data_IF_471531480476
#
_entry.id   IF_471531480476
#
_cell.length_a   1.000
_cell.length_b   1.000
_cell.length_c   1.000
_cell.angle_alpha   90.00
_cell.angle_beta   90.00
_cell.angle_gamma   90.00
#
_symmetry.space_group_name_H-M   'P 1'
#
loop_
_entity.id
_entity.type
_entity.pdbx_description
1 polymer ?
#
# COMPACT_ATOMS: atom_id res chain seq x y z
N UNK A 1 29.37 16.99 -14.16
CA UNK A 1 29.23 16.59 -12.95
C UNK A 1 29.89 15.52 -12.20
N UNK A 2 29.97 16.27 -11.02
CA UNK A 2 30.78 15.01 -9.81
C UNK A 2 29.75 14.12 -9.70
N UNK A 3 30.24 12.70 -9.98
CA UNK A 3 30.06 11.39 -10.09
C UNK A 3 29.91 11.22 -8.13
N UNK A 4 29.44 11.15 -7.58
CA UNK A 4 29.85 11.25 -6.04
C UNK A 4 28.62 9.83 -5.52
N UNK A 5 28.47 9.65 -4.28
CA UNK A 5 27.13 8.89 -3.64
C UNK A 5 26.20 9.45 -3.83
N UNK A 6 25.85 10.62 -3.47
CA UNK A 6 24.64 10.72 -3.21
C UNK A 6 24.17 10.91 -4.72
N UNK A 7 24.77 11.71 -5.95
CA UNK A 7 24.25 11.39 -7.19
C UNK A 7 23.93 9.91 -7.48
N UNK A 8 24.81 9.21 -7.58
CA UNK A 8 23.97 7.49 -7.60
C UNK A 8 23.33 7.41 -7.10
N UNK A 9 23.05 7.46 -5.59
CA UNK A 9 21.41 7.19 -4.90
C UNK A 9 20.71 7.65 -5.13
N UNK A 10 20.51 9.26 -6.07
CA UNK A 10 19.58 9.66 -6.57
C UNK A 10 19.18 9.31 -7.98
N UNK A 11 20.10 8.80 -8.56
CA UNK A 11 19.62 7.77 -10.26
C UNK A 11 19.31 7.03 -9.30
N UNK A 12 19.50 5.91 -8.60
CA UNK A 12 19.04 5.06 -8.13
C UNK A 12 17.75 5.13 -7.63
N UNK A 13 17.37 5.91 -6.82
CA UNK A 13 15.96 6.91 -6.65
C UNK A 13 15.14 6.86 -7.93
N UNK A 14 15.45 7.46 -8.87
CA UNK A 14 14.43 7.73 -10.04
C UNK A 14 14.17 6.53 -10.69
N UNK A 15 15.23 5.57 -10.68
CA UNK A 15 15.32 3.86 -11.31
C UNK A 15 14.37 3.23 -10.63
N UNK A 16 14.25 3.41 -9.41
CA UNK A 16 13.05 2.53 -8.71
C UNK A 16 11.63 3.55 -8.69
N UNK A 17 11.51 4.55 -8.82
CA UNK A 17 10.73 5.16 -8.99
C UNK A 17 9.55 4.55 -9.79
N UNK A 18 10.02 4.93 -11.00
CA UNK A 18 9.95 4.44 -12.61
C UNK A 18 9.68 2.91 -12.97
N UNK A 19 11.08 2.30 -12.68
CA UNK A 19 10.82 0.62 -12.90
C UNK A 19 10.07 0.10 -12.15
N UNK A 20 9.79 0.42 -10.85
CA UNK A 20 8.82 -0.46 -10.00
C UNK A 20 7.21 -0.18 -10.04
N UNK A 21 7.29 1.24 -10.61
CA UNK A 21 5.87 1.30 -11.02
C UNK A 21 5.12 0.79 -12.04
N UNK A 22 6.32 0.82 -13.48
CA UNK A 22 6.02 0.92 -14.60
C UNK A 22 6.00 -0.98 -14.78
N UNK A 23 6.43 -2.11 -13.63
CA UNK A 23 6.14 -2.95 -13.58
C UNK A 23 4.53 -3.23 -13.07
N UNK A 24 4.00 -2.80 -12.00
CA UNK A 24 2.88 -2.64 -11.27
C UNK A 24 2.03 -2.15 -12.82
N UNK A 25 2.17 -1.49 -13.31
CA UNK A 25 1.16 -0.68 -14.46
C UNK A 25 1.03 -1.44 -15.33
N UNK A 26 2.24 -2.50 -15.94
CA UNK A 26 2.40 -3.45 -17.18
C UNK A 26 1.82 -4.32 -16.43
N UNK A 27 1.74 -5.28 -15.58
CA UNK A 27 0.58 -6.07 -14.72
C UNK A 27 -0.69 -5.79 -14.81
N UNK A 28 -0.63 -4.44 -14.43
CA UNK A 28 -2.14 -4.21 -14.26
C UNK A 28 -2.97 -3.87 -15.55
N UNK A 29 -2.70 -3.52 -16.27
CA UNK A 29 -3.14 -3.64 -17.77
C UNK A 29 -2.66 -4.43 -18.37
N UNK A 30 -2.36 -5.59 -17.90
CA UNK A 30 -2.36 -6.79 -18.50
C UNK A 30 -3.21 -7.41 -18.17
N UNK A 31 -3.67 -7.61 -16.94
CA UNK A 31 -5.03 -8.54 -16.29
C UNK A 31 -5.97 -7.63 -16.92
N UNK A 32 -6.45 -6.84 -16.97
CA UNK A 32 -7.42 -5.49 -17.72
C UNK A 32 -7.56 -6.30 -19.19
N UNK A 33 -6.60 -6.32 -20.12
CA UNK A 33 -6.36 -6.31 -21.60
C UNK A 33 -6.62 -7.87 -21.52
N UNK A 34 -6.10 -8.97 -21.20
CA UNK A 34 -6.59 -10.09 -21.12
C UNK A 34 -7.86 -10.55 -21.25
N UNK A 35 -8.63 -9.95 -20.10
CA UNK A 35 -10.44 -10.18 -19.83
C UNK A 35 -10.86 -9.38 -21.43
N UNK A 36 -10.26 -7.97 -21.67
CA UNK A 36 -10.90 -7.28 -23.02
C UNK A 36 -10.91 -8.19 -23.69
N UNK A 37 -9.57 -9.19 -24.12
CA UNK A 37 -9.32 -9.68 -25.35
C UNK A 37 -10.23 -10.60 -25.84
N UNK A 38 -10.73 -11.41 -24.58
CA UNK A 38 -11.94 -12.75 -24.17
C UNK A 38 -13.28 -12.20 -24.68
N UNK A 39 -13.14 -10.91 -24.59
CA UNK A 39 -14.95 -10.33 -24.11
C UNK A 39 -15.15 -9.61 -25.70
N UNK A 40 -14.06 -9.29 -25.95
CA UNK A 40 -13.77 -8.50 -27.33
C UNK A 40 -14.28 -9.36 -28.72
N UNK A 41 -13.48 -10.80 -28.20
CA UNK A 41 -13.78 -11.96 -29.21
C UNK A 41 -14.74 -12.42 -29.38
N UNK A 42 -15.60 -12.26 -28.74
CA UNK A 42 -17.28 -12.73 -28.78
C UNK A 42 -18.34 -11.57 -28.79
N UNK A 43 -18.08 -10.47 -28.29
CA UNK A 43 -18.77 -8.97 -28.01
C UNK A 43 -17.52 -7.97 -29.13
N UNK A 44 -17.39 -7.71 -29.96
CA UNK A 44 -16.57 -6.58 -30.79
C UNK A 44 -17.03 -5.02 -30.17
N UNK A 45 -18.49 -4.91 -30.18
CA UNK A 45 -19.11 -3.87 -29.54
C UNK A 45 -18.83 -3.40 -28.57
N UNK A 46 -18.35 -4.27 -27.46
CA UNK A 46 -17.50 -3.87 -26.43
C UNK A 46 -16.44 -3.49 -26.07
N UNK A 47 -15.72 -3.29 -27.26
CA UNK A 47 -14.55 -2.44 -27.52
C UNK A 47 -13.79 -0.99 -26.80
N UNK A 48 -14.98 -0.22 -26.78
CA UNK A 48 -14.59 1.00 -26.00
C UNK A 48 -14.47 0.99 -24.56
N UNK A 49 -15.31 0.07 -23.96
CA UNK A 49 -15.74 -0.16 -22.56
C UNK A 49 -14.48 -1.15 -22.06
N UNK A 50 -13.93 -1.99 -22.65
CA UNK A 50 -12.76 -2.78 -22.52
C UNK A 50 -12.12 -1.85 -22.64
N UNK A 51 -11.66 -1.02 -23.11
CA UNK A 51 -10.27 -0.19 -23.45
C UNK A 51 -10.52 1.17 -22.04
N UNK A 52 -11.38 1.21 -22.01
CA UNK A 52 -11.26 2.10 -20.96
C UNK A 52 -11.14 1.64 -19.37
N UNK A 53 -11.28 0.29 -18.99
CA UNK A 53 -11.12 -0.25 -17.85
C UNK A 53 -10.00 -0.43 -17.95
N UNK A 54 -9.22 -1.20 -19.11
CA UNK A 54 -7.75 -1.13 -19.34
C UNK A 54 -6.72 -0.04 -19.10
N UNK A 55 -7.09 0.94 -19.68
CA UNK A 55 -6.33 2.59 -19.20
C UNK A 55 -6.25 2.96 -17.74
N UNK A 56 -7.35 2.37 -16.81
CA UNK A 56 -7.67 2.74 -15.24
C UNK A 56 -6.33 2.27 -14.71
N UNK A 57 -5.22 1.01 -15.07
CA UNK A 57 -3.92 0.79 -14.24
C UNK A 57 -2.93 1.43 -14.95
N UNK A 58 -3.04 2.51 -15.86
CA UNK A 58 -1.60 3.32 -16.66
C UNK A 58 -0.86 4.07 -15.46
N UNK A 59 -2.39 5.07 -14.92
CA UNK A 59 -1.68 6.37 -13.49
C UNK A 59 -0.58 6.16 -13.20
N UNK A 60 -0.20 4.82 -12.58
CA UNK A 60 0.62 4.91 -11.45
C UNK A 60 2.39 4.55 -12.11
N UNK A 61 1.91 3.91 -13.70
CA UNK A 61 3.52 4.10 -14.43
C UNK A 61 3.70 5.58 -14.50
N UNK A 62 2.98 6.70 -14.54
CA UNK A 62 3.21 8.45 -14.56
C UNK A 62 3.62 8.56 -13.60
N UNK A 63 3.13 8.14 -12.63
CA UNK A 63 3.54 9.19 -10.95
C UNK A 63 4.62 8.89 -10.98
N UNK A 64 5.29 6.95 -11.30
CA UNK A 64 6.56 7.19 -11.34
C UNK A 64 7.48 7.68 -12.14
N UNK A 65 7.37 8.08 -13.24
CA UNK A 65 7.47 8.72 -14.44
C UNK A 65 7.98 10.07 -13.87
N UNK A 66 6.81 10.96 -12.86
CA UNK A 66 6.74 11.84 -12.78
C UNK A 66 7.93 11.97 -11.39
N UNK A 67 7.93 10.99 -10.30
CA UNK A 67 9.17 11.41 -9.47
C UNK A 67 10.39 11.20 -10.03
N UNK A 68 10.56 10.23 -11.02
CA UNK A 68 11.60 10.31 -11.39
C UNK A 68 12.46 11.09 -12.16
N UNK A 69 11.50 12.23 -13.04
CA UNK A 69 11.73 13.29 -13.57
C UNK A 69 11.89 14.50 -12.56
N UNK A 70 11.84 14.67 -11.66
CA UNK A 70 11.56 15.54 -10.38
C UNK A 70 13.10 15.62 -9.95
N UNK A 71 13.16 13.93 -9.42
CA UNK A 71 14.46 13.40 -8.69
C UNK A 71 15.76 14.15 -9.66
N UNK A 72 15.52 13.93 -10.88
CA UNK A 72 17.29 14.14 -11.95
C UNK A 72 16.92 15.14 -12.46
N UNK A 73 15.73 16.33 -11.95
CA UNK A 73 16.02 17.68 -12.37
C UNK A 73 16.49 18.52 -11.30
N UNK A 74 16.00 17.77 -9.96
CA UNK A 74 16.34 18.80 -8.39
C UNK A 74 18.21 18.08 -8.43
N UNK A 75 18.80 17.06 -9.12
CA UNK A 75 19.77 16.94 -8.82
C UNK A 75 20.73 17.38 -10.01
N UNK A 76 20.28 18.31 -10.76
CA UNK A 76 21.21 18.62 -12.05
C UNK A 76 21.63 17.46 -13.11
N UNK A 77 20.64 16.25 -13.05
CA UNK A 77 21.43 14.84 -14.19
C UNK A 77 20.92 15.52 -15.43
N UNK A 78 19.49 16.27 -15.23
CA UNK A 78 18.79 17.03 -16.65
C UNK A 78 18.87 18.19 -16.48
N UNK A 79 19.82 19.19 -17.23
CA UNK A 79 19.26 20.50 -17.30
C UNK A 79 19.87 21.10 -16.35
N UNK A 80 20.68 20.33 -15.17
CA UNK A 80 22.23 21.35 -14.57
C UNK A 80 23.48 21.20 -14.75
N UNK A 81 24.07 22.20 -13.75
CA UNK A 81 25.37 22.82 -14.41
C UNK A 81 26.60 21.34 -13.41
N UNK A 82 25.99 20.08 -12.80
CA UNK A 82 26.75 19.09 -12.83
C UNK A 82 27.42 19.33 -11.68
N UNK A 83 26.86 19.74 -10.48
CA UNK A 83 27.29 20.18 -9.02
C UNK A 83 27.28 18.75 -8.38
N UNK A 84 28.00 18.77 -7.50
CA UNK A 84 27.96 17.84 -6.24
C UNK A 84 26.62 17.64 -5.32
N UNK A 85 25.89 16.12 -5.71
CA UNK A 85 24.65 15.85 -4.67
C UNK A 85 25.17 15.36 -3.16
N UNK A 86 24.94 16.01 -2.23
CA UNK A 86 24.88 15.74 -0.53
C UNK A 86 24.44 14.11 -0.55
N UNK A 87 25.42 13.08 0.50
CA UNK A 87 24.50 12.04 0.46
C UNK A 87 23.29 12.08 1.23
N UNK A 88 22.36 12.63 1.95
CA UNK A 88 21.72 12.60 2.30
C UNK A 88 20.60 13.16 1.65
N UNK A 89 20.78 13.96 0.28
CA UNK A 89 19.94 14.07 -0.54
C UNK A 89 19.67 12.30 -1.16
N UNK A 90 20.83 12.22 -1.80
CA UNK A 90 20.70 10.82 -2.06
C UNK A 90 20.04 9.81 -1.68
N UNK A 91 19.98 9.62 -0.34
CA UNK A 91 18.90 8.84 0.16
C UNK A 91 17.73 9.41 0.31
N UNK A 92 17.62 10.31 0.71
CA UNK A 92 15.73 11.10 0.23
C UNK A 92 15.45 10.71 -0.98
N UNK A 93 16.31 10.59 -2.28
CA UNK A 93 15.59 10.16 -3.24
C UNK A 93 15.58 8.90 -3.75
N UNK A 94 16.26 8.12 -2.65
CA UNK A 94 15.79 6.61 -2.81
C UNK A 94 14.45 6.79 -1.83
N UNK A 95 14.54 7.22 -0.52
CA UNK A 95 13.01 7.00 -0.09
C UNK A 95 11.98 7.31 -0.66
N UNK A 96 11.87 8.74 -1.56
CA UNK A 96 10.97 8.82 -2.71
C UNK A 96 10.39 7.87 -3.59
N UNK A 97 11.89 7.44 -3.66
CA UNK A 97 11.27 6.42 -5.47
C UNK A 97 10.97 5.26 -4.50
N UNK A 98 11.31 4.73 -3.90
CA UNK A 98 10.73 3.35 -2.61
C UNK A 98 9.29 3.51 -2.69
N UNK A 99 8.72 5.06 -2.21
CA UNK A 99 7.25 5.49 -1.66
C UNK A 99 6.60 5.55 -2.91
N UNK A 100 6.94 6.17 -4.15
CA UNK A 100 6.23 5.88 -5.45
C UNK A 100 6.05 4.82 -5.93
N UNK A 101 7.63 4.17 -6.09
CA UNK A 101 7.61 2.88 -6.88
C UNK A 101 7.14 1.98 -6.74
N UNK A 102 7.49 1.44 -5.40
CA UNK A 102 6.38 0.15 -4.62
C UNK A 102 5.30 0.47 -4.62
N UNK A 103 4.54 1.43 -4.04
CA UNK A 103 2.77 2.18 -4.12
C UNK A 103 2.96 2.01 -5.10
N UNK A 104 3.58 1.97 -6.25
CA UNK A 104 2.84 1.94 -8.15
C UNK A 104 2.73 0.56 -8.27
N UNK A 105 2.88 -0.70 -7.25
CA UNK A 105 2.24 -1.63 -7.62
C UNK A 105 0.99 -1.87 -7.13
N UNK A 106 0.53 -1.13 -6.63
CA UNK A 106 -1.16 -0.63 -6.71
C UNK A 106 -1.98 -1.33 -7.90
N UNK A 107 -1.57 -0.54 -8.97
CA UNK A 107 -1.96 -1.11 -10.12
C UNK A 107 -2.70 -2.61 -10.41
N UNK A 108 -1.70 -3.42 -9.86
CA UNK A 108 -2.52 -4.71 -9.94
C UNK A 108 -3.56 -5.32 -9.27
N UNK A 109 -3.49 -4.92 -8.45
CA UNK A 109 -4.96 -4.67 -7.39
C UNK A 109 -5.95 -4.04 -8.48
N UNK A 110 -5.82 -2.89 -9.20
CA UNK A 110 -6.57 -2.06 -9.92
C UNK A 110 -7.04 -2.78 -11.46
N UNK A 111 -5.81 -3.54 -11.55
CA UNK A 111 -6.13 -4.65 -12.62
C UNK A 111 -7.43 -5.62 -12.58
N UNK A 112 -6.80 -6.19 -11.63
CA UNK A 112 -8.16 -7.17 -11.16
C UNK A 112 -9.53 -6.59 -10.83
N UNK A 113 -9.61 -5.26 -10.14
CA UNK A 113 -10.96 -5.01 -10.03
C UNK A 113 -11.29 -4.40 -11.86
N UNK A 114 -10.76 -3.92 -12.40
CA UNK A 114 -10.90 -3.18 -13.93
C UNK A 114 -11.17 -4.42 -14.52
N UNK A 115 -10.36 -5.68 -14.51
CA UNK A 115 -10.90 -7.04 -15.04
C UNK A 115 -12.56 -7.53 -15.03
N UNK A 116 -13.43 -7.54 -13.57
CA UNK A 116 -13.90 -7.70 -13.01
C UNK A 116 -14.73 -6.99 -13.65
N UNK A 117 -14.60 -5.60 -13.74
CA UNK A 117 -15.22 -4.76 -14.28
C UNK A 117 -15.52 -4.86 -15.97
N UNK A 118 -14.55 -5.22 -16.87
CA UNK A 118 -15.23 -5.93 -17.94
C UNK A 118 -15.91 -6.99 -18.11
N UNK A 119 -15.94 -7.90 -17.25
CA UNK A 119 -16.49 -8.91 -17.29
C UNK A 119 -17.87 -8.59 -16.96
N UNK A 120 -18.03 -7.97 -16.20
CA UNK A 120 -19.42 -7.55 -15.16
C UNK A 120 -20.47 -6.10 -16.67
N UNK A 121 -19.46 -5.63 -17.10
CA UNK A 121 -20.42 -4.36 -18.48
C UNK A 121 -20.34 -5.61 -20.10
N UNK A 122 -19.78 -7.04 -19.26
CA UNK A 122 -20.05 -7.53 -20.97
C UNK A 122 -21.56 -8.22 -21.27
N UNK A 123 -22.03 -8.67 -20.10
CA UNK A 123 -23.14 -9.17 -19.19
C UNK A 123 -24.25 -8.06 -19.10
N UNK A 124 -23.98 -6.55 -18.13
CA UNK A 124 -24.40 -6.20 -18.04
C UNK A 124 -24.43 -4.55 -18.03
N UNK A 125 -25.04 -3.61 -18.86
CA UNK A 125 -24.17 -2.64 -19.26
C UNK A 125 -24.62 -1.52 -18.13
N UNK A 126 -25.59 -1.82 -17.55
CA UNK A 126 -25.68 -0.56 -16.62
C UNK A 126 -24.83 -0.93 -15.58
N UNK A 127 -24.16 -1.76 -15.75
CA UNK A 127 -22.84 -2.08 -14.19
C UNK A 127 -22.14 -1.19 -14.55
N UNK A 128 -21.54 -0.51 -15.86
CA UNK A 128 -20.57 0.29 -16.12
C UNK A 128 -20.01 1.67 -14.90
N UNK A 129 -20.91 2.28 -14.55
CA UNK A 129 -20.81 3.09 -13.78
C UNK A 129 -20.06 2.80 -12.70
N UNK A 130 -21.06 1.78 -11.66
CA UNK A 130 -20.69 1.64 -10.59
C UNK A 130 -19.40 0.06 -10.71
N UNK A 131 -18.96 -0.72 -11.16
CA UNK A 131 -17.57 -1.39 -12.32
C UNK A 131 -16.55 -0.30 -11.84
N UNK A 132 -16.77 0.80 -13.00
CA UNK A 132 -15.78 2.25 -12.81
C UNK A 132 -14.95 2.47 -11.67
N UNK A 133 -16.47 2.42 -10.51
CA UNK A 133 -16.28 3.04 -9.15
C UNK A 133 -15.03 1.63 -8.13
N UNK A 134 -15.66 0.75 -8.26
CA UNK A 134 -14.62 -0.09 -7.80
C UNK A 134 -13.44 -0.15 -8.40
N UNK A 135 -13.27 -0.26 -9.51
CA UNK A 135 -11.89 -0.42 -10.74
C UNK A 135 -10.86 0.99 -10.05
N UNK A 136 -11.42 1.84 -9.58
CA UNK A 136 -11.10 3.19 -9.14
C UNK A 136 -10.43 3.39 -7.76
N UNK A 137 -11.05 2.45 -7.02
CA UNK A 137 -11.19 2.35 -5.46
C UNK A 137 -9.32 1.72 -4.95
N UNK A 138 -8.29 1.36 -5.73
CA UNK A 138 -7.03 0.82 -5.27
C UNK A 138 -6.34 2.19 -5.82
N UNK A 139 -6.68 2.57 -6.49
CA UNK A 139 -5.59 4.30 -6.88
C UNK A 139 -5.27 5.08 -6.07
N UNK A 140 -5.81 4.98 -4.77
CA UNK A 140 -5.75 5.66 -3.49
C UNK A 140 -4.19 5.30 -3.00
N UNK A 141 -3.73 4.56 -3.15
CA UNK A 141 -3.08 3.64 -2.30
C UNK A 141 -1.53 4.30 -3.25
N UNK A 142 -1.89 4.82 -4.48
CA UNK A 142 -0.47 5.17 -5.00
C UNK A 142 -0.51 6.47 -5.30
N UNK A 143 -1.73 7.35 -4.96
CA UNK A 143 -1.77 8.86 -4.74
C UNK A 143 -0.88 8.71 -3.31
N UNK A 144 -1.08 7.91 -2.41
CA UNK A 144 -0.59 8.21 -1.00
C UNK A 144 0.95 7.75 -0.91
N UNK A 145 1.28 7.25 -2.05
CA UNK A 145 2.68 7.03 -2.58
C UNK A 145 3.61 8.08 -3.12
N UNK A 146 3.05 8.52 -3.94
CA UNK A 146 3.41 10.09 -4.71
C UNK A 146 3.35 11.13 -3.65
N UNK A 147 2.34 11.19 -3.06
CA UNK A 147 1.99 12.58 -1.58
C UNK A 147 3.14 12.47 -1.03
N UNK A 148 3.87 11.00 -0.54
CA UNK A 148 5.11 10.93 0.50
C UNK A 148 6.06 10.80 -0.49
N UNK A 149 6.12 11.11 -1.38
CA UNK A 149 7.70 11.18 -2.50
C UNK A 149 7.58 12.85 -2.52
N UNK A 150 6.45 13.11 -2.80
CA UNK A 150 6.65 14.85 -3.15
C UNK A 150 7.13 15.40 -1.93
N UNK A 151 6.30 15.06 -0.66
CA UNK A 151 7.32 15.30 0.81
C UNK A 151 8.03 15.20 1.12
N UNK A 152 8.59 14.32 0.99
CA UNK A 152 10.06 13.77 0.73
C UNK A 152 11.33 14.79 -0.02
N UNK A 153 10.74 15.12 -0.84
CA UNK A 153 11.60 16.07 -1.90
C UNK A 153 11.47 17.78 -1.43
N UNK A 154 10.38 17.81 -1.18
CA UNK A 154 10.16 19.04 -0.36
C UNK A 154 10.78 19.20 0.56
N UNK A 155 10.48 18.74 2.38
CA UNK A 155 11.21 18.87 2.84
C UNK A 155 12.61 18.53 3.19
N UNK A 156 13.24 17.26 2.50
CA UNK A 156 14.83 17.50 2.48
C UNK A 156 15.54 18.46 1.90
N UNK A 157 14.77 19.04 1.16
CA UNK A 157 15.45 20.77 0.57
C UNK A 157 15.90 19.81 -0.96
N UNK A 158 15.49 18.95 -1.34
CA UNK A 158 15.42 17.95 -2.91
C UNK A 158 14.78 18.87 -3.81
N UNK A 159 14.12 19.42 -3.48
CA UNK A 159 13.14 20.62 -4.47
C UNK A 159 13.41 22.01 -4.41
N UNK A 160 14.17 22.34 -3.31
CA UNK A 160 14.13 24.04 -3.03
C UNK A 160 15.12 24.08 -3.57
N UNK A 161 16.26 23.25 -3.75
CA UNK A 161 17.89 23.32 -3.99
C UNK A 161 18.68 23.56 -2.73
N UNK A 162 18.07 23.98 -1.60
CA UNK A 162 18.70 24.44 -0.33
C UNK A 162 18.67 23.26 0.95
N UNK A 163 19.69 22.25 0.52
CA UNK A 163 19.68 21.22 1.65
C UNK A 163 19.62 21.01 2.93
N UNK A 164 18.51 20.62 3.53
CA UNK A 164 18.27 20.59 4.83
C UNK A 164 18.16 19.15 5.53
N UNK A 165 18.68 18.29 4.86
CA UNK A 165 18.80 17.15 5.19
C UNK A 165 19.74 16.65 5.85
N UNK A 166 20.01 16.16 6.97
CA UNK A 166 20.80 15.18 7.82
C UNK A 166 20.97 13.34 7.17
N UNK A 167 22.47 13.02 7.54
CA UNK A 167 22.08 11.61 7.07
C UNK A 167 20.82 10.88 7.35
N UNK A 168 20.83 10.88 9.03
CA UNK A 168 19.98 10.44 10.00
C UNK A 168 18.32 10.62 9.35
N UNK A 169 17.83 11.91 8.81
CA UNK A 169 16.84 12.30 7.93
C UNK A 169 16.62 11.77 6.71
N UNK A 170 17.58 11.25 5.86
CA UNK A 170 17.97 10.98 4.62
C UNK A 170 17.46 9.26 4.94
N UNK A 171 17.91 8.71 5.85
CA UNK A 171 17.44 6.79 6.35
C UNK A 171 15.99 7.32 6.87
N UNK A 172 15.72 7.88 7.51
CA UNK A 172 14.33 8.09 7.61
C UNK A 172 13.46 8.60 6.59
N UNK A 173 14.04 9.00 5.76
CA UNK A 173 13.12 8.87 4.12
C UNK A 173 12.77 7.79 3.33
N UNK A 174 14.10 6.63 4.01
CA UNK A 174 13.91 5.61 2.87
C UNK A 174 12.68 4.88 4.37
N UNK A 175 12.87 4.99 5.49
CA UNK A 175 11.64 4.55 6.22
C UNK A 175 10.24 4.75 5.72
N UNK A 176 10.08 6.69 5.58
CA UNK A 176 9.02 6.66 4.74
C UNK A 176 8.87 6.19 3.83
N UNK A 177 9.67 6.04 2.87
CA UNK A 177 9.33 5.09 1.45
C UNK A 177 8.78 3.75 1.58
N UNK A 178 9.60 3.13 2.13
CA UNK A 178 8.97 1.89 3.07
C UNK A 178 7.11 1.42 3.71
N UNK A 179 7.52 2.66 4.35
CA UNK A 179 6.08 2.65 5.56
C UNK A 179 5.41 2.79 4.39
N UNK A 180 4.64 3.77 3.34
CA UNK A 180 4.14 3.63 2.23
C UNK A 180 4.17 2.73 1.15
N UNK A 181 4.88 3.12 1.05
CA UNK A 181 5.51 2.31 -0.62
C UNK A 181 4.96 0.85 -0.41
N UNK A 182 5.48 -0.08 0.46
CA UNK A 182 4.77 -1.85 0.24
C UNK A 182 4.04 -1.44 1.33
N UNK A 183 3.59 -0.46 2.21
CA UNK A 183 1.64 -0.86 2.50
C UNK A 183 0.97 -0.43 0.85
N UNK A 184 1.32 0.18 0.26
CA UNK A 184 0.51 0.42 -0.86
C UNK A 184 0.10 -0.92 -1.59
N UNK A 185 0.67 -2.08 -1.25
CA UNK A 185 0.74 -3.52 -1.91
C UNK A 185 -0.68 -3.65 -1.35
N UNK A 186 -1.50 -3.21 -0.18
CA UNK A 186 -2.92 -3.59 0.45
C UNK A 186 -3.82 -2.95 -0.97
N UNK A 187 -3.21 -2.39 -1.96
CA UNK A 187 -4.74 -2.57 -2.93
C UNK A 187 -4.49 -3.44 -3.74
N UNK A 188 -3.87 -4.56 -3.90
CA UNK A 188 -4.00 -5.89 -4.28
C UNK A 188 -5.57 -6.74 -3.13
N UNK A 189 -5.63 -6.27 -2.58
CA UNK A 189 -6.46 -7.38 -1.60
C UNK A 189 -7.80 -6.45 -1.58
N UNK A 190 -7.87 -4.86 -1.75
CA UNK A 190 -8.72 -3.66 -2.13
C UNK A 190 -9.18 -4.26 -3.47
N UNK A 191 -8.62 -4.32 -4.36
CA UNK A 191 -8.71 -5.22 -5.76
C UNK A 191 -9.19 -6.06 -5.86
N UNK A 192 -9.24 -7.64 -5.22
CA UNK A 192 -9.98 -8.39 -5.21
C UNK A 192 -11.38 -8.33 -4.40
N UNK A 193 -11.57 -7.29 -3.51
CA UNK A 193 -12.56 -7.31 -3.01
C UNK A 193 -13.39 -5.87 -3.63
N UNK A 194 -12.63 -5.64 -4.11
CA UNK A 194 -13.57 -4.48 -5.51
C UNK A 194 -13.84 -5.34 -6.79
N UNK A 195 -13.45 -5.90 -7.11
CA UNK A 195 -13.84 -7.55 -8.12
C UNK A 195 -15.05 -7.82 -7.84
N UNK A 196 -14.94 -8.46 -6.38
CA UNK A 196 -16.24 -8.87 -6.46
C UNK A 196 -17.28 -8.22 -5.64
N UNK A 197 -17.20 -7.15 -5.39
CA UNK A 197 -18.30 -6.12 -5.39
C UNK A 197 -18.72 -5.31 -7.12
N UNK A 198 -17.84 -5.46 -7.91
CA UNK A 198 -18.62 -4.96 -9.06
C UNK A 198 -19.13 -6.22 -9.67
N UNK A 199 -18.90 -7.18 -9.78
CA UNK A 199 -19.56 -8.59 -9.74
C UNK A 199 -21.00 -9.08 -8.91
N UNK A 200 -21.17 -8.45 -7.89
CA UNK A 200 -22.07 -8.43 -6.97
C UNK A 200 -23.25 -7.23 -6.89
N UNK A 201 -22.75 -6.30 -7.51
CA UNK A 201 -23.42 -4.89 -7.60
C UNK A 201 -24.01 -5.05 -8.88
N UNK A 202 -23.41 -5.66 -10.57
CA UNK A 202 -23.68 -5.79 -11.45
C UNK A 202 -25.10 -6.71 -11.73
N UNK A 203 -24.99 -8.06 -10.84
CA UNK A 203 -26.10 -8.68 -10.31
C UNK A 203 -27.39 -7.98 -9.12
N UNK A 204 -27.19 -7.08 -8.55
CA UNK A 204 -28.08 -7.11 -7.59
C UNK A 204 -27.83 -5.44 -7.41
N UNK A 205 -28.44 -4.63 -8.06
CA UNK A 205 -28.01 -3.15 -8.38
C UNK A 205 -28.73 -2.40 -6.12
N UNK A 206 -29.21 -3.19 -5.40
CA UNK A 206 -29.49 -2.52 -3.97
C UNK A 206 -28.25 -3.20 -3.30
N UNK A 207 -27.45 -3.91 -3.77
CA UNK A 207 -26.14 -4.33 -2.40
C UNK A 207 -25.36 -3.86 -2.66
N UNK A 208 -25.00 -2.63 -3.67
CA UNK A 208 -24.03 -1.51 -4.44
C UNK A 208 -23.49 -1.13 -3.09
N UNK A 209 -24.42 -0.21 -2.26
CA UNK A 209 -23.83 0.20 -1.13
C UNK A 209 -23.21 -0.80 0.04
N UNK A 210 -23.38 -1.73 0.41
CA UNK A 210 -23.03 -2.82 0.86
C UNK A 210 -21.70 -3.50 0.62
N UNK A 211 -21.49 -3.76 -0.35
CA UNK A 211 -20.18 -4.00 -1.53
C UNK A 211 -19.40 -2.89 -1.13
N UNK A 212 -19.78 -1.41 -1.70
CA UNK A 212 -18.71 -1.00 -1.76
C UNK A 212 -17.84 -0.90 0.02
N UNK A 213 -18.59 -0.78 1.10
CA UNK A 213 -18.30 -1.21 1.95
C UNK A 213 -17.24 -2.17 2.52
N UNK A 214 -17.30 -3.19 1.86
CA UNK A 214 -16.34 -4.58 1.75
C UNK A 214 -15.18 -3.97 0.77
N UNK A 215 -15.46 -3.05 -0.18
CA UNK A 215 -14.10 -3.04 -1.04
C UNK A 215 -13.18 -1.86 -0.68
N UNK A 216 -13.38 -0.72 0.69
CA UNK A 216 -12.58 -0.22 1.36
C UNK A 216 -12.30 -0.63 2.33
N UNK A 217 -12.70 -1.74 3.04
CA UNK A 217 -11.70 -2.04 4.38
C UNK A 217 -10.38 -2.16 4.30
N UNK A 218 -10.13 -2.93 3.24
CA UNK A 218 -8.46 -3.10 2.87
C UNK A 218 -7.67 -1.50 2.91
N UNK A 219 -8.54 -0.81 2.85
CA UNK A 219 -7.21 0.73 2.59
C UNK A 219 -6.92 1.15 4.04
N UNK A 220 -7.57 0.61 4.92
CA UNK A 220 -7.05 1.01 6.35
C UNK A 220 -5.50 0.98 6.65
N UNK A 221 -4.75 -0.37 6.14
CA UNK A 221 -3.80 -0.83 5.92
C UNK A 221 -2.45 0.45 5.32
N UNK A 222 -3.10 1.09 4.13
CA UNK A 222 -2.31 2.22 3.28
C UNK A 222 -2.42 2.97 3.86
N UNK A 223 -3.75 3.49 5.17
CA UNK A 223 -3.91 4.79 6.00
C UNK A 223 -2.46 4.41 6.94
N UNK A 224 -2.96 3.70 7.41
CA UNK A 224 -1.55 3.22 8.53
C UNK A 224 0.14 3.20 8.02
N UNK A 225 0.32 3.22 6.85
CA UNK A 225 1.72 3.41 5.92
C UNK A 225 2.17 4.87 6.02
N UNK A 226 0.41 5.35 5.20
CA UNK A 226 1.08 7.04 5.15
C UNK A 226 1.10 7.74 6.35
N UNK A 227 0.35 7.24 7.65
CA UNK A 227 0.00 8.03 8.92
C UNK A 227 1.81 7.61 9.76
N UNK A 228 2.01 6.68 9.86
CA UNK A 228 3.74 6.17 10.06
C UNK A 228 4.64 6.93 9.17
N UNK A 229 4.67 7.18 7.86
CA UNK A 229 5.52 7.71 7.13
C UNK A 229 4.91 9.66 7.65
N UNK A 230 3.78 9.94 7.83
CA UNK A 230 4.14 11.59 8.41
C UNK A 230 4.85 11.48 9.64
N UNK A 231 4.21 10.53 10.72
CA UNK A 231 5.24 10.43 11.74
C UNK A 231 6.48 10.59 12.11
N UNK A 232 7.05 9.49 11.12
CA UNK A 232 8.76 9.57 10.55
C UNK A 232 9.29 11.26 10.55
N UNK A 233 8.46 11.57 9.33
CA UNK A 233 9.19 12.88 8.86
C UNK A 233 8.91 14.01 10.12
N UNK A 234 7.98 14.15 10.69
CA UNK A 234 7.68 15.22 12.10
C UNK A 234 8.33 14.91 13.14
N UNK A 235 8.44 13.92 13.44
CA UNK A 235 9.50 13.41 14.71
C UNK A 235 10.71 13.28 14.42
N UNK A 236 11.44 13.14 13.40
CA UNK A 236 12.67 12.86 13.13
C UNK A 236 13.23 14.96 12.55
N UNK A 237 12.32 15.72 12.84
CA UNK A 237 12.59 16.80 12.20
C UNK A 237 12.75 17.36 11.00
N UNK A 238 12.02 16.60 9.97
CA UNK A 238 12.19 16.67 8.64
C UNK A 238 11.45 18.08 8.15
N UNK A 239 9.94 17.58 8.43
CA UNK A 239 8.73 18.69 8.74
C UNK A 239 8.92 19.66 9.33
N UNK A 240 9.62 19.73 10.69
CA UNK A 240 9.24 20.34 11.79
C UNK A 240 10.45 21.65 11.65
N UNK A 241 11.64 21.50 10.59
CA UNK A 241 12.62 22.36 10.77
C UNK A 241 13.65 22.49 11.51
N UNK A 242 13.73 21.26 12.29
CA UNK A 242 14.93 20.63 13.04
C UNK A 242 15.54 19.52 13.13
N UNK A 243 16.08 19.27 11.65
CA UNK A 243 15.67 17.69 11.25
C UNK A 243 17.21 17.35 12.39
N UNK A 244 17.17 16.09 12.72
CA UNK A 244 17.83 15.43 13.76
C UNK A 244 19.12 14.75 12.83
N UNK A 245 19.99 14.68 13.79
CA UNK A 245 21.56 14.02 13.22
C UNK A 245 21.60 12.82 13.72
N UNK A 246 21.12 12.09 14.80
CA UNK A 246 21.28 10.63 15.45
C UNK A 246 20.82 10.22 14.21
N UNK A 247 21.87 9.17 13.86
CA UNK A 247 22.12 8.06 12.97
C UNK A 247 20.97 7.18 13.53
N UNK A 248 21.12 6.96 14.53
CA UNK A 248 19.95 5.55 15.69
C UNK A 248 18.86 6.08 15.24
N UNK A 249 18.20 7.04 15.23
CA UNK A 249 17.21 7.25 15.12
C UNK A 249 16.06 7.07 13.22
N UNK A 250 17.77 7.20 12.34
CA UNK A 250 17.97 7.35 11.24
C UNK A 250 17.50 5.60 10.94
N UNK A 251 18.04 4.87 11.46
CA UNK A 251 17.71 3.43 10.95
C UNK A 251 16.17 2.72 12.19
N UNK A 252 16.30 3.60 13.61
CA UNK A 252 14.87 3.17 13.44
C UNK A 252 13.52 3.84 12.89
N UNK A 253 13.73 4.76 12.15
CA UNK A 253 12.90 5.14 11.32
C UNK A 253 12.36 3.91 10.29
N UNK A 254 13.47 3.27 9.90
CA UNK A 254 13.65 2.46 8.68
C UNK A 254 13.19 1.26 9.14
N UNK A 255 13.32 1.01 10.58
CA UNK A 255 12.56 -0.12 11.59
C UNK A 255 10.67 0.12 11.52
N UNK A 256 10.89 1.57 11.79
CA UNK A 256 9.04 1.31 11.57
C UNK A 256 8.38 1.19 10.26
N UNK A 257 9.15 1.89 8.95
CA UNK A 257 8.94 1.53 7.45
C UNK A 257 8.34 0.06 7.63
N UNK A 258 9.30 -0.87 7.77
CA UNK A 258 9.06 -2.14 7.68
C UNK A 258 8.38 -2.65 8.28
N UNK A 259 7.85 -2.16 9.56
CA UNK A 259 7.19 -2.64 10.64
C UNK A 259 5.44 -2.72 10.24
N UNK A 260 5.41 -1.23 9.14
CA UNK A 260 3.75 -1.04 9.48
C UNK A 260 4.15 -1.24 7.58
N UNK A 261 4.75 -1.22 7.03
CA UNK A 261 4.76 -1.65 5.36
C UNK A 261 4.51 -2.91 5.03
N UNK A 262 5.38 -3.89 5.58
CA UNK A 262 5.18 -5.31 5.38
C UNK A 262 3.45 -5.62 6.24
N UNK A 263 3.39 -4.77 6.93
CA UNK A 263 2.01 -5.66 7.63
C UNK A 263 0.59 -4.95 7.00
N UNK A 264 1.05 -4.20 6.37
CA UNK A 264 0.02 -3.84 5.41
C UNK A 264 -0.30 -4.83 3.83
N UNK A 265 0.60 -5.66 3.96
CA UNK A 265 0.07 -7.34 3.19
C UNK A 265 -1.39 -7.80 3.93
N UNK A 266 -1.17 -7.62 5.26
CA UNK A 266 -2.79 -8.35 5.64
C UNK A 266 -3.68 -8.09 4.46
N UNK A 267 -4.12 -6.60 3.89
CA UNK A 267 -4.99 -6.63 3.15
C UNK A 267 -5.19 -7.29 2.23
N UNK A 268 -4.34 -8.10 2.12
CA UNK A 268 -4.61 -9.25 0.93
C UNK A 268 -5.63 -10.23 1.52
N UNK A 269 -5.51 -10.78 2.73
CA UNK A 269 -6.40 -11.48 3.33
C UNK A 269 -7.63 -11.21 3.68
N UNK A 270 -7.62 -10.06 4.26
CA UNK A 270 -8.85 -8.55 4.64
C UNK A 270 -9.76 -8.52 3.14
N UNK A 271 -9.35 -8.73 2.01
CA UNK A 271 -9.55 -8.63 0.47
C UNK A 271 -10.22 -10.12 0.31
N UNK A 272 -9.85 -10.90 0.47
CA UNK A 272 -10.36 -12.30 0.37
C UNK A 272 -11.51 -12.56 0.96
N UNK A 273 -11.19 -12.49 2.55
CA UNK A 273 -12.76 -12.07 3.21
C UNK A 273 -14.10 -11.35 2.80
N UNK A 274 -13.83 -9.97 2.50
CA UNK A 274 -14.69 -9.38 2.24
C UNK A 274 -15.07 -9.60 0.72
N UNK A 275 -14.15 -10.12 -0.27
CA UNK A 275 -14.72 -10.58 -1.07
C UNK A 275 -16.10 -11.69 -0.66
N UNK A 276 -15.55 -12.90 -0.13
CA UNK A 276 -16.41 -13.60 0.34
C UNK A 276 -18.13 -13.09 0.76
N UNK A 277 -17.15 -12.31 1.61
CA UNK A 277 -18.41 -11.36 2.49
C UNK A 277 -19.87 -10.75 1.66
N UNK A 278 -19.32 -10.45 0.44
CA UNK A 278 -19.44 -9.30 -0.65
C UNK A 278 -20.54 -10.58 -1.44
N UNK A 279 -20.27 -11.62 -2.04
CA UNK A 279 -20.73 -12.64 -2.55
C UNK A 279 -22.01 -13.23 -1.65
N UNK A 280 -21.83 -13.52 -0.58
CA UNK A 280 -22.53 -14.18 0.57
C UNK A 280 -23.64 -13.05 1.08
N UNK A 281 -23.35 -11.69 1.41
CA UNK A 281 -24.03 -10.46 1.42
C UNK A 281 -25.21 -10.24 0.28
N UNK A 282 -24.78 -10.40 -1.14
CA UNK A 282 -25.55 -10.32 -2.44
C UNK A 282 -27.06 -11.38 -2.12
N UNK A 283 -26.40 -12.37 -1.60
CA UNK A 283 -27.37 -13.38 -1.66
C UNK A 283 -28.15 -13.30 -0.40
N UNK A 284 -27.77 -13.42 0.89
CA UNK A 284 -28.34 -13.50 1.94
C UNK A 284 -28.16 -11.52 2.52
N UNK A 285 -28.97 -10.90 2.59
CA UNK A 285 -28.89 -9.50 3.08
C UNK A 285 -28.66 -9.41 4.80
N UNK A 286 -29.38 -10.28 5.55
CA UNK A 286 -29.55 -10.70 6.86
C UNK A 286 -28.00 -10.80 7.31
N UNK A 287 -27.31 -11.40 6.57
CA UNK A 287 -25.67 -11.99 6.67
C UNK A 287 -24.84 -10.97 7.00
N UNK A 288 -25.18 -9.65 6.56
CA UNK A 288 -23.99 -8.51 6.37
C UNK A 288 -23.05 -8.30 7.59
N UNK A 289 -23.96 -8.37 8.93
CA UNK A 289 -23.21 -7.45 9.62
C UNK A 289 -22.36 -8.61 9.97
N UNK A 290 -22.41 -10.09 10.24
CA UNK A 290 -21.80 -11.57 10.68
C UNK A 290 -20.69 -11.80 9.22
N UNK A 291 -20.74 -11.48 8.40
CA UNK A 291 -19.81 -11.19 7.34
C UNK A 291 -18.89 -9.93 7.69
N UNK A 292 -19.58 -8.92 7.66
CA UNK A 292 -18.45 -7.73 8.42
C UNK A 292 -17.74 -8.20 9.29
N UNK A 293 -18.13 -8.78 10.24
CA UNK A 293 -16.92 -9.32 10.96
C UNK A 293 -15.96 -10.06 11.19
N UNK A 294 -16.04 -11.26 9.89
CA UNK A 294 -15.17 -12.01 9.54
C UNK A 294 -14.01 -11.13 8.63
N UNK A 295 -14.69 -10.11 7.95
CA UNK A 295 -14.12 -9.10 6.83
C UNK A 295 -12.67 -8.43 7.48
N UNK A 296 -13.35 -8.35 8.98
CA UNK A 296 -12.31 -7.14 8.89
C UNK A 296 -11.14 -7.97 10.53
N UNK A 297 -11.35 -9.08 10.75
CA UNK A 297 -10.26 -9.94 11.19
C UNK A 297 -8.93 -10.05 10.98
N UNK A 298 -8.74 -10.40 9.60
CA UNK A 298 -6.76 -9.95 9.43
C UNK A 298 -6.42 -8.47 9.15
N UNK A 299 -7.38 -7.60 9.96
CA UNK A 299 -6.67 -6.22 10.17
C UNK A 299 -5.62 -6.19 11.35
N UNK A 300 -6.21 -7.42 12.56
CA UNK A 300 -5.17 -7.18 13.75
C UNK A 300 -3.27 -7.34 13.32
N UNK A 301 -3.56 -8.09 12.14
CA UNK A 301 -1.67 -8.03 11.72
C UNK A 301 -1.36 -6.72 11.29
N UNK A 302 -2.85 -6.19 10.84
CA UNK A 302 -1.91 -4.64 10.46
C UNK A 302 -2.03 -3.73 11.71
N UNK A 303 -2.38 -3.88 12.86
CA UNK A 303 -2.57 -3.14 13.83
C UNK A 303 -1.60 -3.13 14.78
N UNK A 304 -1.01 -4.51 14.80
CA UNK A 304 0.49 -4.74 15.52
C UNK A 304 1.41 -4.62 14.45
N UNK A 305 1.71 -4.23 12.94
CA UNK A 305 2.87 -3.50 12.18
C UNK A 305 2.46 -2.11 12.97
N UNK A 306 1.41 -0.99 13.24
CA UNK A 306 1.62 0.31 13.63
C UNK A 306 2.03 0.10 15.03
N UNK A 307 1.39 -0.65 15.87
CA UNK A 307 1.40 -0.63 17.15
C UNK A 307 3.13 -1.26 17.46
N UNK A 308 3.88 -1.65 16.35
CA UNK A 308 5.14 -2.37 16.82
C UNK A 308 6.45 -0.52 16.32
N UNK A 309 5.52 0.19 15.04
CA UNK A 309 6.02 1.28 14.74
C UNK A 309 6.05 1.85 15.97
N UNK A 310 4.81 2.38 16.47
CA UNK A 310 4.58 3.60 17.49
C UNK A 310 6.25 3.49 18.52
N UNK A 311 5.78 1.84 18.94
CA UNK A 311 6.78 1.58 20.07
C UNK A 311 8.01 2.12 19.86
N UNK A 312 8.46 1.51 18.38
CA UNK A 312 10.12 1.84 17.26
C UNK A 312 10.01 3.08 18.37
N UNK A 313 9.22 4.13 18.43
CA UNK A 313 9.11 5.93 17.64
C UNK A 313 9.34 6.40 19.36
N UNK A 314 8.66 5.27 20.45
CA UNK A 314 8.67 5.84 21.63
C UNK A 314 10.18 5.78 22.57
N UNK A 315 10.47 4.40 22.11
CA UNK A 315 11.33 3.68 22.70
C UNK A 315 13.00 3.71 22.67
N UNK A 316 12.83 4.47 21.15
CA UNK A 316 14.35 5.44 20.25
C UNK A 316 14.06 6.67 20.40
N UNK A 317 12.94 7.22 21.58
CA UNK A 317 13.13 8.56 21.74
C UNK A 317 12.80 9.27 20.56
N UNK A 318 12.26 8.82 19.52
CA UNK A 318 12.09 10.01 18.48
C UNK A 318 10.60 10.54 18.67
N UNK A 319 9.90 10.24 19.26
CA UNK A 319 8.67 10.79 20.15
C UNK A 319 9.13 11.62 21.27
N UNK A 320 9.72 11.13 21.56
CA UNK A 320 9.90 11.61 23.27
C UNK A 320 11.21 12.87 23.38
N UNK A 321 11.98 12.78 22.29
CA UNK A 321 12.90 13.62 22.21
C UNK A 321 14.03 13.39 22.85
N UNK A 322 14.15 12.19 23.90
CA UNK A 322 15.31 12.29 25.22
C UNK A 322 15.96 11.03 24.08
N UNK A 323 17.09 11.52 23.69
CA UNK A 323 18.08 10.98 22.38
C UNK A 323 18.44 10.13 23.15
N UNK A 324 18.46 9.03 24.23
CA UNK A 324 19.38 8.02 24.41
C UNK A 324 19.88 6.77 23.63
N UNK A 325 19.18 6.73 22.37
CA UNK A 325 18.98 5.51 21.41
C UNK A 325 20.47 5.94 21.04
N UNK A 326 21.14 4.11 21.06
CA UNK A 326 22.23 3.83 20.43
C UNK A 326 21.77 3.16 19.17
N UNK A 327 23.03 3.15 18.28
CA UNK A 327 23.01 2.27 17.42
C UNK A 327 22.43 0.92 17.28
N UNK A 328 22.91 0.50 18.30
CA UNK A 328 22.65 -0.92 18.20
C UNK A 328 20.98 -1.17 18.74
N UNK A 329 20.23 0.09 19.30
CA UNK A 329 19.00 0.49 19.70
C UNK A 329 18.15 0.62 17.70
N UNK A 330 19.22 1.18 17.02
CA UNK A 330 18.50 1.13 15.51
C UNK A 330 18.45 0.11 14.84
N UNK A 331 19.57 -0.51 15.10
CA UNK A 331 19.29 -1.99 14.15
C UNK A 331 18.18 -2.94 14.57
N UNK A 332 18.41 -3.08 16.11
CA UNK A 332 17.22 -3.59 16.51
C UNK A 332 15.03 -3.14 16.21
N UNK A 333 15.71 -2.19 16.27
CA UNK A 333 14.25 -1.85 15.69
C UNK A 333 14.07 -2.26 13.83
N UNK A 334 15.21 -2.22 13.22
CA UNK A 334 14.85 -2.70 11.98
C UNK A 334 14.17 -4.79 12.20
N UNK A 335 15.29 -4.99 13.14
CA UNK A 335 14.68 -6.59 13.32
C UNK A 335 13.41 -6.79 14.02
N UNK A 336 12.94 -5.68 15.40
CA UNK A 336 11.61 -6.10 14.99
C UNK A 336 10.38 -5.44 13.85
N UNK A 337 10.92 -4.37 13.35
CA UNK A 337 10.35 -4.59 12.33
C UNK A 337 9.80 -5.17 11.45
N UNK A 338 11.14 -6.13 10.76
CA UNK A 338 10.78 -7.08 9.96
C UNK A 338 10.21 -8.12 10.54
N UNK A 339 10.56 -8.91 12.15
CA UNK A 339 9.64 -9.83 12.70
C UNK A 339 8.12 -9.42 12.71
N UNK A 340 7.99 -8.42 13.21
CA UNK A 340 6.10 -7.96 13.09
C UNK A 340 5.84 -7.86 11.71
N UNK A 341 6.53 -7.59 10.69
CA UNK A 341 6.21 -7.26 9.93
C UNK A 341 6.19 -8.66 8.77
N UNK A 342 6.75 -9.28 8.45
CA UNK A 342 6.78 -10.67 7.92
C UNK A 342 5.69 -12.13 8.77
N UNK A 343 5.51 -11.59 10.08
CA UNK A 343 4.90 -12.09 10.67
C UNK A 343 3.17 -11.81 10.24
N UNK A 344 3.23 -10.50 9.86
CA UNK A 344 1.58 -10.31 9.40
C UNK A 344 1.14 -11.03 7.88
N UNK A 345 2.18 -11.42 7.23
CA UNK A 345 1.53 -12.00 6.19
C UNK A 345 0.75 -13.21 6.91
N UNK A 346 1.09 -13.60 7.73
CA UNK A 346 -0.43 -14.82 8.23
C UNK A 346 -1.85 -14.43 8.19
N UNK A 347 -2.16 -13.15 7.94
CA UNK A 347 -3.02 -12.97 7.36
C UNK A 347 -3.83 -13.15 6.50
N UNK A 348 -2.90 -13.76 5.61
CA UNK A 348 -3.69 -14.19 4.34
C UNK A 348 -4.67 -15.38 4.62
N UNK A 349 -3.42 -16.38 5.41
CA UNK A 349 -4.14 -18.13 5.82
C UNK A 349 -5.21 -17.12 6.85
N UNK A 350 -5.46 -16.03 7.68
CA UNK A 350 -6.89 -15.44 8.18
C UNK A 350 -7.92 -15.37 7.31
N UNK A 351 -7.56 -14.42 6.79
CA UNK A 351 -8.30 -14.66 5.60
C UNK A 351 -8.97 -15.75 4.84
N UNK A 352 -8.11 -16.62 4.30
CA UNK A 352 -8.83 -17.59 3.75
C UNK A 352 -10.02 -18.39 5.13
N UNK A 353 -9.09 -18.51 6.16
CA UNK A 353 -10.38 -19.11 7.20
C UNK A 353 -11.85 -17.86 7.25
N UNK A 354 -11.60 -16.99 7.37
CA UNK A 354 -12.81 -16.26 7.07
C UNK A 354 -13.91 -16.37 6.14
N UNK A 355 -12.75 -16.64 5.22
CA UNK A 355 -13.80 -16.69 4.02
C UNK A 355 -15.06 -17.66 3.66
N UNK A 356 -13.71 -18.99 4.53
CA UNK A 356 -14.61 -20.55 4.73
C UNK A 356 -15.44 -20.01 6.51
N UNK A 357 -15.53 -19.16 6.73
CA UNK A 357 -16.44 -19.05 8.65
C UNK A 357 -17.45 -18.44 7.64
N UNK A 358 -17.79 -17.22 6.69
CA UNK A 358 -18.24 -16.87 5.90
C UNK A 358 -19.55 -18.00 5.20
N UNK A 359 -18.90 -18.93 4.14
CA UNK A 359 -19.65 -19.27 3.80
C UNK A 359 -20.64 -20.47 4.72
N UNK A 360 -20.20 -20.97 5.42
CA UNK A 360 -20.07 -21.48 6.76
C UNK A 360 -21.02 -21.23 7.45
N UNK A 361 -21.39 -19.96 7.55
CA UNK A 361 -22.05 -19.04 8.29
C UNK A 361 -23.41 -18.73 7.76
N UNK A 362 -23.55 -18.73 6.27
CA UNK A 362 -23.88 -18.26 5.20
C UNK A 362 -25.28 -19.36 5.59
N UNK A 363 -25.08 -20.67 5.33
CA UNK A 363 -25.33 -22.40 5.08
C UNK A 363 -25.75 -22.43 6.95
N UNK A 364 -25.69 -21.92 7.87
CA UNK A 364 -26.13 -22.30 9.46
C UNK A 364 -25.44 -20.88 10.04
N UNK A 365 -26.76 -20.20 10.85
CA UNK A 365 -26.18 -19.48 11.59
C UNK A 365 -25.62 -19.90 12.65
N UNK A 366 -25.35 -20.80 13.54
CA UNK A 366 -25.21 -21.74 14.40
C UNK A 366 -23.58 -21.61 14.26
N UNK A 367 -23.27 -21.41 12.81
CA UNK A 367 -21.53 -21.35 12.70
C UNK A 367 -20.67 -20.77 13.27
N UNK A 368 -21.60 -19.01 12.80
CA UNK A 368 -21.11 -18.18 13.58
C UNK A 368 -19.60 -17.86 14.32
N UNK A 369 -19.88 -18.45 15.84
CA UNK A 369 -19.65 -18.38 16.54
C UNK A 369 -17.89 -19.62 16.48
N UNK A 370 -18.65 -20.36 15.78
CA UNK A 370 -17.39 -21.36 15.80
C UNK A 370 -16.14 -21.70 14.45
N UNK A 371 -16.89 -20.91 13.61
CA UNK A 371 -16.60 -20.18 12.21
C UNK A 371 -14.74 -18.60 12.64
N UNK A 372 -15.45 -18.19 13.92
CA UNK A 372 -15.05 -16.91 14.39
C UNK A 372 -13.57 -17.66 15.17
N UNK A 373 -13.83 -18.73 15.34
CA UNK A 373 -12.58 -19.40 16.45
C UNK A 373 -11.44 -19.75 15.58
N UNK A 374 -11.74 -20.35 14.06
CA UNK A 374 -11.00 -21.20 13.61
C UNK A 374 -10.40 -19.92 12.64
N UNK A 375 -11.16 -18.64 12.38
CA UNK A 375 -10.92 -17.40 11.56
C UNK A 375 -9.09 -16.73 12.45
N UNK A 376 -9.37 -16.47 14.01
CA UNK A 376 -8.55 -16.17 14.71
C UNK A 376 -7.37 -16.94 15.29
N UNK A 377 -7.36 -18.71 14.77
CA UNK A 377 -5.87 -19.42 15.16
C UNK A 377 -4.74 -19.06 14.53
N UNK A 378 -5.00 -18.01 13.21
CA UNK A 378 -3.97 -18.42 12.26
C UNK A 378 -2.89 -16.48 12.73
N UNK A 379 -3.82 -15.69 13.88
CA UNK A 379 -3.43 -14.93 14.50
C UNK A 379 -2.62 -14.68 15.65
N UNK A 380 -2.33 -16.24 16.12
CA UNK A 380 -1.01 -16.80 16.79
C UNK A 380 -0.05 -16.68 16.06
N UNK A 381 0.14 -16.58 14.64
CA UNK A 381 1.55 -16.68 14.16
C UNK A 381 1.81 -15.05 14.03
N UNK A 382 0.78 -14.02 13.58
CA UNK A 382 1.28 -12.73 14.23
C UNK A 382 1.74 -12.21 15.72
N UNK A 383 1.35 -12.42 16.42
CA UNK A 383 1.44 -12.49 17.84
C UNK A 383 2.88 -13.18 18.31
N UNK A 384 3.82 -13.92 17.85
CA UNK A 384 4.92 -14.35 17.29
C UNK A 384 6.36 -13.15 17.06
N UNK A 385 5.38 -12.73 15.84
CA UNK A 385 6.32 -11.42 15.59
C UNK A 385 6.28 -10.28 16.52
N UNK A 386 4.93 -10.21 17.30
CA UNK A 386 5.26 -8.84 17.98
C UNK A 386 5.89 -9.35 19.32
N UNK A 387 5.99 -10.34 19.92
CA UNK A 387 6.94 -10.51 21.08
C UNK A 387 7.91 -10.31 20.75
N UNK A 388 8.62 -9.99 19.33
CA UNK A 388 10.47 -9.67 19.36
C UNK A 388 10.24 -8.39 18.93
#
# INVERSE_FOLDING_TARGET
MIIDAGLILAVIGAGLAVGLSAIGSGIGVGIAGATGAGVIAIRPEKFGRALVFQAVPQTQGMYGLLIAVLILLSTGVIGGDGGSVPLPLGLAAVGAGLATGIAGLSAIGQGIAASAGIAATAEHDTAMGRSLIFAVIPETQAIYGLLVAILIMAFSGLLTGDPTATEATGLAAIGCGLAVGIAGISAIGQGIAAAAGSAGSAEHEGSFGKNLIFSVIPETQAIYGLLVAILIMAFTGMIAGDPTADLAIGFAAVGCGFAVGLAGISAIGQGIAAASGTATTAEHEGSFGKNLVFSVIPETQAIYGLLVAILIMVFTGMITRDVTATLAAGFAAIACGFAVGFAAISAIGQGIAASAGIAATAEKEEMFGKGLVFTVIPETQAIYGLLV
#
